data_IF_181721135379
#
_entry.id   IF_181721135379
#
_cell.length_a   1.000
_cell.length_b   1.000
_cell.length_c   1.000
_cell.angle_alpha   90.00
_cell.angle_beta   90.00
_cell.angle_gamma   90.00
#
_symmetry.space_group_name_H-M   'P 1'
#
loop_
_entity.id
_entity.type
_entity.pdbx_description
1 polymer ?
#
# COMPACT_ATOMS: atom_id res chain seq x y z
N UNK A 1 -7.61 -2.55 -21.84
CA UNK A 1 -6.91 -1.83 -20.42
C UNK A 1 -7.94 -0.55 -20.19
N UNK A 2 -9.17 -0.50 -19.70
CA UNK A 2 -10.15 0.35 -19.72
C UNK A 2 -9.99 0.90 -18.21
N UNK A 3 -9.59 0.06 -17.33
CA UNK A 3 -9.66 0.52 -15.91
C UNK A 3 -8.95 1.24 -15.07
N UNK A 4 -7.63 1.18 -16.10
CA UNK A 4 -6.48 2.03 -16.12
C UNK A 4 -6.44 3.95 -16.20
N UNK A 5 -7.94 3.79 -16.76
CA UNK A 5 -7.88 5.34 -16.85
C UNK A 5 -8.59 5.76 -15.60
N UNK A 6 -9.07 5.12 -14.95
CA UNK A 6 -8.86 6.01 -13.63
C UNK A 6 -8.01 5.66 -12.59
N UNK A 7 -6.87 5.00 -12.68
CA UNK A 7 -5.93 5.52 -12.27
C UNK A 7 -5.20 6.70 -12.81
N UNK A 8 -5.40 6.95 -13.79
CA UNK A 8 -4.38 7.98 -14.17
C UNK A 8 -4.50 9.53 -13.64
N UNK A 9 -5.87 9.68 -12.65
CA UNK A 9 -5.59 10.71 -12.50
C UNK A 9 -4.60 11.21 -11.13
N UNK A 10 -4.16 9.86 -10.60
CA UNK A 10 -3.46 9.66 -9.36
C UNK A 10 -2.31 8.62 -9.43
N UNK A 11 -1.76 8.20 -10.49
CA UNK A 11 -0.99 7.87 -10.74
C UNK A 11 0.55 8.16 -10.08
N UNK A 12 0.90 9.72 -9.71
CA UNK A 12 2.00 9.59 -8.35
C UNK A 12 1.93 9.34 -7.46
N UNK A 13 0.50 9.02 -7.00
CA UNK A 13 0.57 8.35 -5.33
C UNK A 13 0.49 7.02 -6.06
N UNK A 14 0.39 6.12 -6.87
CA UNK A 14 0.75 4.65 -7.48
C UNK A 14 1.81 4.47 -7.74
N UNK A 15 2.84 4.99 -7.97
CA UNK A 15 4.11 5.49 -8.07
C UNK A 15 4.89 5.63 -6.58
N UNK A 16 4.39 6.53 -6.11
CA UNK A 16 5.16 7.05 -4.47
C UNK A 16 5.00 6.09 -3.64
N UNK A 17 3.83 5.04 -3.35
CA UNK A 17 3.48 3.82 -2.88
C UNK A 17 5.12 2.78 -3.06
N UNK A 18 5.30 2.24 -4.03
CA UNK A 18 6.64 1.57 -4.42
C UNK A 18 7.56 2.25 -4.00
N UNK A 19 7.81 3.36 -4.25
CA UNK A 19 9.12 4.14 -3.79
C UNK A 19 9.33 4.57 -2.70
N UNK A 20 8.46 4.48 -1.57
CA UNK A 20 8.42 4.72 -0.22
C UNK A 20 8.90 3.13 0.06
N UNK A 21 7.91 2.33 -0.21
CA UNK A 21 8.34 0.87 -0.28
C UNK A 21 9.89 0.30 -0.15
N UNK A 22 10.46 0.71 -0.83
CA UNK A 22 12.01 0.05 -1.26
C UNK A 22 12.60 1.24 -0.01
N UNK A 23 12.53 2.10 0.24
CA UNK A 23 13.20 3.18 1.12
C UNK A 23 12.96 2.19 2.35
N UNK A 24 11.73 2.04 3.08
CA UNK A 24 11.08 0.82 4.25
C UNK A 24 12.12 -0.26 4.32
N UNK A 25 12.03 -0.94 3.02
CA UNK A 25 12.94 -2.49 3.02
C UNK A 25 13.87 -2.42 2.61
N UNK A 26 14.61 -1.39 2.49
CA UNK A 26 16.23 -0.87 2.67
C UNK A 26 16.73 -1.03 4.26
N UNK A 27 15.61 -0.33 4.44
CA UNK A 27 16.11 0.28 6.25
C UNK A 27 16.40 -1.33 6.79
N UNK A 28 15.13 -1.84 6.48
CA UNK A 28 14.88 -3.47 7.04
C UNK A 28 16.11 -4.39 6.66
N UNK A 29 16.75 -3.92 5.59
CA UNK A 29 17.64 -5.07 5.21
C UNK A 29 19.10 -4.28 6.01
N UNK A 30 19.23 -3.23 6.52
CA UNK A 30 20.19 -2.53 7.23
C UNK A 30 20.33 -3.49 8.51
N UNK A 31 18.51 -3.26 9.03
CA UNK A 31 19.35 -3.62 10.55
C UNK A 31 19.85 -4.93 10.62
N UNK A 32 19.82 -6.79 10.11
CA UNK A 32 20.83 -7.69 10.51
C UNK A 32 22.47 -7.16 9.85
N UNK A 33 22.41 -6.33 9.47
CA UNK A 33 23.89 -5.53 8.99
C UNK A 33 24.69 -4.88 10.38
N UNK A 34 23.62 -3.97 10.92
CA UNK A 34 23.97 -3.19 12.43
C UNK A 34 24.09 -4.55 13.66
N UNK A 35 23.33 -5.37 13.08
CA UNK A 35 23.18 -6.59 14.23
C UNK A 35 24.27 -7.40 14.22
N UNK A 36 25.25 -7.84 12.95
CA UNK A 36 25.66 -8.36 13.09
C UNK A 36 28.00 -7.75 13.71
N UNK A 37 27.38 -6.00 12.97
CA UNK A 37 28.49 -5.45 13.77
C UNK A 37 28.93 -5.39 15.77
N UNK A 38 27.17 -5.14 16.11
CA UNK A 38 27.43 -5.34 17.62
C UNK A 38 27.53 -6.91 17.65
N UNK A 39 27.64 -8.34 17.00
CA UNK A 39 28.06 -9.12 17.27
C UNK A 39 29.48 -9.08 17.27
N UNK A 40 29.73 -9.07 15.98
CA UNK A 40 31.06 -9.07 15.78
C UNK A 40 32.60 -7.92 16.36
N UNK A 41 31.85 -7.25 16.79
CA UNK A 41 33.02 -5.73 17.17
C UNK A 41 32.62 -5.23 18.56
N UNK A 42 31.14 -5.57 18.77
CA UNK A 42 30.76 -5.15 19.77
C UNK A 42 31.06 -6.47 20.92
N UNK A 43 30.34 -7.20 20.91
CA UNK A 43 30.33 -8.56 21.95
C UNK A 43 32.17 -9.08 21.97
N UNK A 44 32.05 -9.51 21.06
CA UNK A 44 33.59 -10.04 20.72
C UNK A 44 34.41 -8.84 20.95
N UNK A 45 34.70 -7.96 20.54
CA UNK A 45 35.69 -7.01 20.83
C UNK A 45 35.58 -6.21 22.90
N UNK A 46 34.59 -6.54 23.39
CA UNK A 46 33.78 -6.11 24.57
C UNK A 46 33.75 -4.85 24.69
N UNK A 47 33.87 -4.14 23.62
CA UNK A 47 33.11 -2.52 23.47
C UNK A 47 31.72 -2.66 23.65
N UNK A 48 31.45 -2.16 24.89
CA UNK A 48 29.99 -1.95 25.11
C UNK A 48 29.40 -0.54 24.72
N UNK A 49 30.36 0.28 24.28
CA UNK A 49 30.50 2.00 24.01
C UNK A 49 29.43 1.84 22.63
N UNK A 50 30.18 1.04 21.96
CA UNK A 50 29.92 0.42 20.57
C UNK A 50 28.77 -0.47 19.97
N UNK A 51 27.73 -0.94 21.34
CA UNK A 51 27.23 -1.60 21.25
C UNK A 51 25.81 -1.19 21.72
N UNK A 52 26.19 0.31 22.37
CA UNK A 52 24.85 0.70 22.67
C UNK A 52 25.05 1.99 21.56
N UNK A 53 25.82 2.59 20.96
CA UNK A 53 25.77 3.40 20.11
C UNK A 53 25.09 2.99 18.85
N UNK A 54 25.55 1.68 18.64
CA UNK A 54 24.86 0.71 17.42
C UNK A 54 23.73 0.67 17.55
N UNK A 55 23.19 0.50 18.29
CA UNK A 55 21.79 0.00 19.10
C UNK A 55 20.65 1.04 19.40
N UNK A 56 21.12 2.64 19.27
CA UNK A 56 20.60 4.12 19.39
C UNK A 56 20.22 3.92 17.56
N UNK A 57 21.56 3.80 17.40
CA UNK A 57 21.31 3.97 15.56
C UNK A 57 20.13 3.30 15.15
N UNK A 58 20.03 1.91 15.61
CA UNK A 58 18.94 0.86 15.18
C UNK A 58 17.73 1.29 15.36
N UNK A 59 17.62 2.01 16.67
CA UNK A 59 16.34 2.64 16.69
C UNK A 59 15.42 3.87 15.86
N UNK A 60 16.80 4.49 15.77
CA UNK A 60 16.34 6.24 15.04
C UNK A 60 16.30 5.03 13.47
N UNK A 61 17.18 4.57 12.95
CA UNK A 61 16.17 3.42 11.40
C UNK A 61 14.98 2.85 11.63
N UNK A 62 14.87 2.06 12.56
CA UNK A 62 13.88 1.22 12.56
C UNK A 62 12.63 2.61 12.61
N UNK A 63 12.63 3.60 13.47
CA UNK A 63 11.62 4.32 13.41
C UNK A 63 11.44 5.13 12.31
N UNK A 64 12.35 5.62 11.57
CA UNK A 64 12.46 6.36 9.92
C UNK A 64 11.97 5.13 9.15
N UNK A 65 12.08 3.80 9.24
CA UNK A 65 11.53 2.90 8.55
C UNK A 65 10.06 2.74 8.72
N UNK A 66 9.28 2.90 9.83
CA UNK A 66 8.69 2.59 10.23
C UNK A 66 7.52 4.04 9.79
N UNK A 67 8.18 5.54 9.61
CA UNK A 67 7.53 6.56 8.56
C UNK A 67 7.22 6.01 7.35
N UNK A 68 8.59 5.60 6.58
CA UNK A 68 8.26 4.96 5.26
C UNK A 68 7.21 4.18 4.83
N UNK A 69 7.12 3.16 5.74
CA UNK A 69 5.96 1.95 6.05
C UNK A 69 4.55 2.96 5.81
N UNK A 70 4.18 3.75 7.17
CA UNK A 70 2.99 4.38 7.14
C UNK A 70 3.06 5.16 5.58
N UNK A 71 3.64 5.95 4.98
CA UNK A 71 3.61 6.60 4.19
C UNK A 71 3.25 5.71 2.66
N UNK A 72 3.83 4.94 2.85
CA UNK A 72 3.52 3.68 1.94
C UNK A 72 2.14 3.15 1.80
N UNK A 73 1.55 2.79 3.05
CA UNK A 73 0.23 2.65 3.07
C UNK A 73 -0.74 3.29 3.15
N UNK A 74 -0.60 4.99 3.20
CA UNK A 74 -1.20 6.29 3.66
C UNK A 74 -1.77 6.63 1.41
N UNK A 75 -0.36 6.29 0.91
CA UNK A 75 -0.27 6.32 -0.65
C UNK A 75 -0.80 5.46 -1.29
N UNK A 76 -1.02 4.36 -0.88
CA UNK A 76 -1.48 3.49 -1.74
C UNK A 76 -3.11 3.19 -1.36
N UNK A 77 -3.71 3.09 -0.25
CA UNK A 77 -4.93 3.49 0.49
C UNK A 77 -5.45 4.64 -0.41
N UNK A 78 -5.09 5.80 -0.50
CA UNK A 78 -5.51 6.62 -1.14
C UNK A 78 -5.76 6.58 -2.52
N UNK A 79 -4.45 5.82 -3.35
CA UNK A 79 -4.87 5.89 -4.63
C UNK A 79 -6.19 4.98 -4.62
N UNK A 80 -5.84 3.89 -3.72
CA UNK A 80 -7.02 2.55 -4.16
C UNK A 80 -8.55 2.94 -3.67
N UNK A 81 -8.52 4.00 -2.87
CA UNK A 81 -9.72 4.29 -2.49
C UNK A 81 -10.37 5.23 -3.60
N UNK A 82 -9.50 6.39 -3.93
CA UNK A 82 -10.38 7.06 -4.91
C UNK A 82 -10.72 6.79 -6.61
N UNK A 83 -9.50 5.99 -6.64
CA UNK A 83 -9.83 4.58 -8.43
C UNK A 83 -11.25 4.31 -7.70
N UNK A 84 -11.34 3.41 -6.21
CA UNK A 84 -12.61 2.91 -6.22
C UNK A 84 -13.61 3.31 -6.10
N UNK A 85 -13.89 4.78 -5.59
CA UNK A 85 -14.91 5.66 -5.52
C UNK A 85 -15.07 6.37 -7.22
N UNK A 86 -14.17 6.50 -7.98
CA UNK A 86 -14.68 6.74 -9.47
C UNK A 86 -15.32 5.78 -10.16
N UNK A 87 -14.52 4.43 -9.70
CA UNK A 87 -15.24 3.02 -10.42
C UNK A 87 -16.64 3.19 -10.03
N UNK A 88 -16.82 3.63 -8.60
CA UNK A 88 -18.46 2.98 -8.31
C UNK A 88 -19.11 4.01 -8.58
N UNK A 89 -18.81 4.96 -8.70
CA UNK A 89 -19.90 5.79 -9.30
C UNK A 89 -19.82 5.93 -10.56
N UNK A 90 -19.14 5.62 -11.47
CA UNK A 90 -19.40 5.28 -13.40
C UNK A 90 -20.08 4.41 -12.83
N UNK A 91 -19.88 2.96 -12.56
CA UNK A 91 -20.91 1.68 -12.29
C UNK A 91 -22.23 2.09 -11.75
N UNK A 92 -22.54 2.50 -10.67
CA UNK A 92 -23.87 3.13 -10.68
C UNK A 92 -24.44 3.80 -11.34
N UNK A 93 -24.27 4.88 -11.95
CA UNK A 93 -24.95 5.47 -13.17
C UNK A 93 -24.94 4.75 -14.38
N UNK A 94 -24.30 3.57 -14.73
CA UNK A 94 -24.26 2.49 -15.34
C UNK A 94 -25.61 1.81 -15.12
N UNK A 95 -25.65 1.13 -14.16
CA UNK A 95 -26.89 0.69 -13.31
C UNK A 95 -27.72 1.48 -13.71
N UNK A 96 -28.22 2.43 -12.98
CA UNK A 96 -29.23 3.63 -13.66
C UNK A 96 -29.94 3.52 -14.85
N UNK A 97 -29.07 3.53 -15.79
CA UNK A 97 -29.08 3.40 -17.25
C UNK A 97 -29.36 2.13 -17.60
N UNK A 98 -30.03 1.41 -16.97
CA UNK A 98 -30.49 0.13 -17.53
C UNK A 98 -31.90 -0.18 -17.79
N UNK A 99 -32.29 -0.61 -18.74
CA UNK A 99 -33.73 -0.31 -19.33
C UNK A 99 -34.19 -2.22 -18.18
N UNK A 100 -35.56 -2.12 -17.94
CA UNK A 100 -36.70 -3.16 -17.27
C UNK A 100 -35.87 -4.56 -17.92
N UNK A 101 -35.75 -4.69 -18.91
CA UNK A 101 -35.28 -6.11 -19.82
C UNK A 101 -34.09 -6.84 -19.23
N UNK A 102 -33.24 -5.60 -19.27
CA UNK A 102 -31.57 -5.73 -18.94
C UNK A 102 -31.31 -5.85 -17.31
N UNK A 103 -32.30 -5.35 -16.56
CA UNK A 103 -32.20 -5.64 -14.99
C UNK A 103 -33.07 -7.01 -14.70
N UNK A 104 -33.80 -7.43 -15.56
CA UNK A 104 -34.20 -8.88 -15.51
C UNK A 104 -32.83 -10.03 -15.66
N UNK A 105 -32.01 -9.25 -16.60
CA UNK A 105 -31.14 -10.09 -16.95
C UNK A 105 -30.11 -10.32 -16.17
N UNK A 106 -29.54 -9.50 -15.36
CA UNK A 106 -28.49 -9.47 -14.36
C UNK A 106 -29.18 -9.78 -12.84
N UNK A 107 -30.53 -9.61 -12.63
CA UNK A 107 -30.72 -9.90 -11.29
C UNK A 107 -30.38 -8.74 -10.50
N UNK A 108 -31.45 -8.11 -9.61
CA UNK A 108 -31.22 -7.20 -8.76
C UNK A 108 -29.71 -7.38 -7.36
N UNK A 109 -29.88 -8.78 -6.83
CA UNK A 109 -28.84 -9.62 -6.17
C UNK A 109 -27.22 -9.73 -6.93
N UNK A 110 -27.36 -9.46 -8.59
CA UNK A 110 -26.03 -9.88 -8.85
C UNK A 110 -25.56 -8.30 -9.16
N UNK A 111 -26.25 -7.31 -9.33
CA UNK A 111 -25.83 -6.02 -9.52
C UNK A 111 -25.60 -5.39 -8.11
N UNK A 112 -26.01 -5.38 -7.00
CA UNK A 112 -25.48 -5.31 -6.14
C UNK A 112 -24.37 -6.12 -5.45
N UNK A 113 -23.66 -7.41 -5.79
CA UNK A 113 -22.79 -7.82 -5.39
C UNK A 113 -21.30 -6.83 -6.90
N UNK A 114 -22.11 -6.75 -7.98
CA UNK A 114 -20.82 -6.31 -8.39
C UNK A 114 -20.25 -4.96 -8.32
N UNK A 115 -21.29 -4.14 -7.60
CA UNK A 115 -21.11 -2.44 -7.14
C UNK A 115 -20.60 -2.49 -5.77
N UNK A 116 -20.69 -3.62 -4.90
CA UNK A 116 -19.53 -4.11 -4.15
C UNK A 116 -18.38 -4.48 -3.99
N UNK A 117 -18.55 -5.79 -3.78
CA UNK A 117 -17.90 -7.45 -3.88
C UNK A 117 -16.63 -6.78 -4.70
N UNK A 118 -17.29 -6.87 -6.40
CA UNK A 118 -15.96 -7.16 -7.44
C UNK A 118 -15.10 -5.34 -7.28
N UNK A 119 -16.36 -4.53 -7.25
CA UNK A 119 -15.07 -3.31 -6.68
C UNK A 119 -14.29 -3.06 -6.28
N UNK A 120 -14.41 -3.70 -4.83
CA UNK A 120 -13.95 -4.17 -3.56
C UNK A 120 -11.81 -4.68 -3.81
N UNK A 121 -12.75 -5.90 -4.89
CA UNK A 121 -11.85 -6.61 -5.13
C UNK A 121 -10.72 -5.92 -6.06
N UNK A 122 -11.16 -4.95 -7.04
CA UNK A 122 -10.47 -4.09 -7.76
C UNK A 122 -9.73 -3.00 -7.00
N UNK A 123 -10.18 -2.73 -6.02
CA UNK A 123 -9.28 -1.83 -5.00
C UNK A 123 -7.99 -2.15 -4.57
N UNK A 124 -8.77 -4.10 -3.68
CA UNK A 124 -7.65 -4.72 -3.50
C UNK A 124 -6.50 -4.88 -3.96
N UNK A 125 -6.65 -4.95 -5.60
CA UNK A 125 -5.71 -5.22 -6.35
C UNK A 125 -4.73 -4.16 -6.93
N UNK A 126 -5.12 -2.97 -6.59
CA UNK A 126 -4.54 -1.86 -6.82
C UNK A 126 -3.70 -0.80 -5.87
#
# INVERSE_FOLDING_TARGET
>A
MKLAKYLKPYWIFAILAPLTMIGEVTIDLMQPKLMAKIVNQGVIGQDLALIISTGILMLGLTAVGGLFGILSAAFASNAAQRFGNDLRNDAFKKVMSLSLQQTDKFTTGSLVTRLTNDINAVQDFV
#
